data_IF_743660100358
#
_entry.id   IF_743660100358
#
_cell.length_a   1.000
_cell.length_b   1.000
_cell.length_c   1.000
_cell.angle_alpha   90.00
_cell.angle_beta   90.00
_cell.angle_gamma   90.00
#
_symmetry.space_group_name_H-M   'P 1'
#
loop_
_entity.id
_entity.type
_entity.pdbx_description
1 polymer ?
#
# COMPACT_ATOMS: atom_id res chain seq x y z
N UNK A 1 8.06 -34.30 1.50
CA UNK A 1 7.15 -33.66 2.56
C UNK A 1 7.26 -32.54 3.07
N UNK A 2 8.36 -32.21 3.73
CA UNK A 2 9.13 -31.12 3.98
C UNK A 2 9.09 -29.91 3.51
N UNK A 3 9.54 -30.31 2.28
CA UNK A 3 9.07 -28.93 1.23
C UNK A 3 7.87 -28.53 1.32
N UNK A 4 6.70 -29.16 1.35
CA UNK A 4 5.27 -29.10 1.40
C UNK A 4 5.08 -28.42 2.15
N UNK A 5 5.49 -28.02 3.56
CA UNK A 5 5.10 -27.83 4.87
C UNK A 5 5.77 -26.38 4.60
N UNK A 6 6.58 -26.09 4.20
CA UNK A 6 7.37 -25.23 4.26
C UNK A 6 6.43 -23.63 3.26
N UNK A 7 6.15 -23.98 2.17
CA UNK A 7 5.89 -23.75 1.14
C UNK A 7 4.04 -23.30 1.59
N UNK A 8 2.98 -23.87 2.32
CA UNK A 8 2.12 -23.67 2.94
C UNK A 8 2.24 -22.27 4.24
N UNK A 9 3.53 -22.70 5.27
CA UNK A 9 3.80 -21.56 6.33
C UNK A 9 3.77 -20.30 5.63
N UNK A 10 4.71 -20.09 4.15
CA UNK A 10 4.98 -19.51 3.41
C UNK A 10 3.78 -18.19 3.11
N UNK A 11 2.87 -19.16 2.61
CA UNK A 11 1.81 -18.68 1.69
C UNK A 11 1.03 -17.91 2.62
N UNK A 12 0.44 -18.42 4.23
CA UNK A 12 0.12 -18.12 5.12
C UNK A 12 0.51 -16.96 5.72
N UNK A 13 1.70 -17.04 5.82
CA UNK A 13 2.34 -15.54 6.55
C UNK A 13 2.61 -14.30 5.44
N UNK A 14 2.31 -14.51 4.23
CA UNK A 14 2.34 -13.68 2.96
C UNK A 14 0.79 -13.17 3.15
N UNK A 15 0.25 -14.12 2.98
CA UNK A 15 -1.62 -13.35 3.51
C UNK A 15 -1.78 -12.82 4.55
N UNK A 16 -1.29 -13.06 6.10
CA UNK A 16 -1.11 -12.31 6.99
C UNK A 16 -0.24 -10.94 7.13
N UNK A 17 0.49 -11.07 6.52
CA UNK A 17 1.49 -9.75 6.04
C UNK A 17 0.57 -9.18 4.92
N UNK A 18 0.20 -9.51 4.00
CA UNK A 18 -0.99 -8.53 2.99
C UNK A 18 -2.07 -7.92 3.77
N UNK A 19 -2.75 -9.37 4.65
CA UNK A 19 -4.35 -8.17 5.10
C UNK A 19 -3.29 -7.09 6.60
N UNK A 20 -2.71 -7.50 7.16
CA UNK A 20 -2.23 -6.54 7.80
C UNK A 20 -1.37 -5.23 7.68
N UNK A 21 -0.94 -5.24 6.50
CA UNK A 21 -0.65 -3.99 5.93
C UNK A 21 -1.35 -3.27 4.76
N UNK A 22 -2.43 -3.99 4.26
CA UNK A 22 -3.65 -3.81 3.96
C UNK A 22 -4.29 -2.91 5.33
N UNK A 23 -4.36 -2.93 6.37
CA UNK A 23 -5.51 -2.81 7.25
C UNK A 23 -4.66 -1.35 8.10
N UNK A 24 -3.32 -1.70 8.03
CA UNK A 24 -2.34 -0.70 8.91
C UNK A 24 -2.35 0.57 7.44
N UNK A 25 -2.83 0.32 6.71
CA UNK A 25 -2.86 1.73 5.24
C UNK A 25 -0.76 1.66 4.97
N UNK A 26 -0.03 0.49 5.60
CA UNK A 26 1.69 0.33 4.76
C UNK A 26 1.23 0.12 3.18
N UNK A 27 0.31 -0.93 2.68
CA UNK A 27 0.20 -0.65 1.41
C UNK A 27 -0.58 0.29 0.53
N UNK A 28 -0.20 1.48 0.89
CA UNK A 28 -1.27 2.86 0.32
C UNK A 28 -0.10 2.87 -0.52
N UNK A 29 1.50 3.11 -0.94
CA UNK A 29 1.75 3.01 -2.24
C UNK A 29 1.54 2.07 -3.07
N UNK A 30 1.93 0.59 -3.11
CA UNK A 30 1.31 -0.41 -3.59
C UNK A 30 0.19 -0.31 -4.29
N UNK A 31 -0.86 -0.03 -3.60
CA UNK A 31 -2.01 0.01 -4.06
C UNK A 31 -1.93 1.87 -4.93
N UNK A 32 -1.48 2.29 -4.86
CA UNK A 32 -1.74 3.33 -5.81
C UNK A 32 -0.81 3.16 -6.97
N UNK A 33 0.02 1.99 -7.39
CA UNK A 33 0.82 1.95 -8.24
C UNK A 33 0.26 0.63 -8.60
N UNK A 34 -0.54 0.01 -8.55
CA UNK A 34 -1.84 -0.96 -8.81
C UNK A 34 -2.91 0.08 -9.89
N UNK A 35 -3.50 0.64 -9.18
CA UNK A 35 -3.80 1.63 -9.42
C UNK A 35 -3.28 2.88 -10.76
N UNK A 36 -2.07 3.54 -10.42
CA UNK A 36 -1.12 4.22 -11.89
C UNK A 36 -1.22 3.44 -12.89
N UNK A 37 -1.06 2.06 -12.55
CA UNK A 37 -0.95 0.82 -13.77
C UNK A 37 -2.07 0.63 -14.89
N UNK A 38 -3.24 0.66 -13.98
CA UNK A 38 -4.51 0.41 -14.83
C UNK A 38 -4.98 1.39 -15.41
N UNK A 39 -4.68 2.84 -14.90
CA UNK A 39 -5.48 4.43 -14.75
C UNK A 39 -4.47 4.98 -16.08
N UNK A 40 -3.02 4.95 -15.96
CA UNK A 40 -2.32 5.75 -16.28
C UNK A 40 -1.02 4.81 -17.35
N UNK A 41 -0.98 4.05 -17.60
CA UNK A 41 0.23 2.86 -17.94
C UNK A 41 1.00 3.89 -19.02
N UNK A 42 0.96 5.08 -19.18
CA UNK A 42 1.89 5.84 -19.96
C UNK A 42 2.83 7.01 -19.22
N UNK A 43 2.75 6.49 -18.07
CA UNK A 43 3.08 8.21 -17.24
C UNK A 43 3.85 7.08 -15.85
N UNK A 44 5.08 7.67 -15.54
CA UNK A 44 5.97 7.43 -14.54
C UNK A 44 5.03 7.32 -13.32
N UNK A 45 4.71 6.37 -12.36
CA UNK A 45 4.63 6.70 -11.07
C UNK A 45 5.56 8.06 -10.28
N UNK A 46 4.79 8.21 -9.52
CA UNK A 46 5.28 8.63 -8.43
C UNK A 46 6.62 7.74 -7.90
N UNK A 47 7.67 8.33 -7.24
CA UNK A 47 8.42 7.33 -6.27
C UNK A 47 7.56 7.97 -4.26
N UNK A 48 7.71 6.41 -3.84
CA UNK A 48 7.47 5.99 -2.59
C UNK A 48 7.59 7.46 -1.79
N UNK A 49 8.78 7.92 -1.48
CA UNK A 49 8.68 8.90 -1.02
C UNK A 49 7.71 10.65 -1.38
N UNK A 50 7.45 10.60 -2.54
CA UNK A 50 6.77 11.45 -3.08
C UNK A 50 5.38 11.35 -3.14
N UNK A 51 5.19 10.34 -3.26
CA UNK A 51 3.67 9.51 -2.59
C UNK A 51 3.51 10.19 -1.09
N UNK A 52 4.47 9.88 -0.35
CA UNK A 52 3.76 9.74 1.22
C UNK A 52 3.79 11.63 1.48
N UNK A 53 5.10 12.51 0.62
CA UNK A 53 5.08 13.61 1.02
C UNK A 53 3.59 14.42 0.51
N UNK A 54 3.18 13.86 -0.52
CA UNK A 54 1.93 14.81 -1.02
C UNK A 54 0.95 14.39 -0.55
N UNK A 55 0.84 12.89 0.04
CA UNK A 55 -0.86 12.30 0.43
C UNK A 55 -0.20 12.85 2.04
N UNK A 56 0.40 13.53 3.11
CA UNK A 56 0.75 14.35 4.28
C UNK A 56 0.61 15.49 3.66
N UNK A 57 0.49 16.29 2.81
CA UNK A 57 0.59 17.84 2.32
C UNK A 57 -0.79 17.81 2.13
N UNK A 58 -1.72 16.84 1.59
CA UNK A 58 -2.99 16.98 1.35
C UNK A 58 -4.15 16.86 2.43
N UNK A 59 -3.33 15.94 3.66
CA UNK A 59 -3.93 15.86 5.13
C UNK A 59 -3.52 16.87 5.94
N UNK A 60 -2.72 18.08 5.44
CA UNK A 60 -1.99 19.23 6.29
C UNK A 60 -3.22 20.30 5.43
N UNK A 61 -3.33 20.60 4.17
CA UNK A 61 -3.71 21.20 3.22
C UNK A 61 -5.70 21.02 3.57
N UNK A 62 -6.28 19.65 3.59
CA UNK A 62 -7.13 19.11 4.13
C UNK A 62 -7.45 18.21 5.30
N UNK A 63 -7.55 18.99 6.31
CA UNK A 63 -7.41 18.35 7.72
C UNK A 63 -8.59 17.56 8.15
N UNK A 64 -9.91 17.12 7.33
CA UNK A 64 -10.76 16.98 7.51
C UNK A 64 -11.71 17.45 8.40
N UNK A 65 -12.80 17.53 8.73
CA UNK A 65 -13.77 17.25 9.85
C UNK A 65 -13.06 17.26 11.18
N UNK A 66 -11.72 18.20 11.58
CA UNK A 66 -11.31 17.93 12.62
C UNK A 66 -12.84 18.97 13.91
N UNK A 67 -13.12 17.97 14.63
CA UNK A 67 -14.09 18.36 15.47
C UNK A 67 -13.42 19.43 16.46
N UNK A 68 -13.45 20.61 15.95
CA UNK A 68 -13.58 21.93 17.03
C UNK A 68 -14.22 21.93 18.55
#
# INVERSE_FOLDING_TARGET
>A
MVQSAGRAVLRVARAVHWYVTSLMGDNAYATYLAHQRRTHPDTQPLTERQFWRQRMDDQDRNPGARCC
#
